data_IF_229449630816
#
_entry.id   IF_229449630816
#
_cell.length_a   1.000
_cell.length_b   1.000
_cell.length_c   1.000
_cell.angle_alpha   90.00
_cell.angle_beta   90.00
_cell.angle_gamma   90.00
#
_symmetry.space_group_name_H-M   'P 1'
#
loop_
_entity.id
_entity.type
_entity.pdbx_description
1 polymer ?
#
# COMPACT_ATOMS: atom_id res chain seq x y z
N UNK A 1 -4.06 11.54 -2.20
CA UNK A 1 -4.88 10.70 -1.50
C UNK A 1 -4.35 9.39 -1.64
N UNK A 2 -3.64 8.55 -0.56
CA UNK A 2 -3.03 7.60 -0.49
C UNK A 2 -3.21 6.55 -1.95
N UNK A 3 -2.76 6.76 -2.85
CA UNK A 3 -2.57 5.36 -3.49
C UNK A 3 -2.87 4.05 -3.46
N UNK A 4 -4.21 3.60 -3.00
CA UNK A 4 -4.76 2.55 -2.32
C UNK A 4 -6.29 2.69 -2.11
N UNK A 5 -6.46 1.56 -2.94
CA UNK A 5 -8.31 1.12 -3.17
C UNK A 5 -9.02 1.17 -4.04
N UNK A 6 -8.26 0.83 -5.72
CA UNK A 6 -9.32 0.43 -6.00
C UNK A 6 -9.82 -0.59 -5.71
N UNK A 7 -11.05 -0.76 -6.81
CA UNK A 7 -12.23 -1.59 -7.07
C UNK A 7 -13.26 -1.78 -7.96
N UNK A 8 -12.29 -2.55 -9.18
CA UNK A 8 -12.97 -3.37 -10.46
C UNK A 8 -13.53 -4.74 -10.02
N UNK A 9 -14.02 -4.90 -8.93
CA UNK A 9 -14.28 -6.66 -8.59
C UNK A 9 -12.97 -7.17 -8.68
N UNK A 10 -12.32 -7.09 -9.27
CA UNK A 10 -10.89 -8.17 -9.82
C UNK A 10 -9.52 -7.72 -9.25
N UNK A 11 -8.54 -8.18 -7.97
CA UNK A 11 -7.52 -8.16 -7.82
C UNK A 11 -6.82 -7.32 -8.58
N UNK A 12 -6.30 -8.13 -9.39
CA UNK A 12 -5.20 -8.22 -10.54
C UNK A 12 -5.49 -6.63 -11.53
N UNK A 13 -6.92 -6.75 -12.07
CA UNK A 13 -7.51 -5.16 -12.29
C UNK A 13 -7.26 -4.23 -11.03
N UNK A 14 -7.10 -3.99 -10.16
CA UNK A 14 -7.60 -3.10 -9.11
C UNK A 14 -5.75 -2.83 -8.55
N UNK A 15 -5.04 -3.71 -9.12
CA UNK A 15 -3.17 -3.30 -8.95
C UNK A 15 -2.94 -3.11 -10.56
N UNK A 16 -3.43 -3.15 -11.34
CA UNK A 16 -3.06 -2.75 -12.63
C UNK A 16 -3.52 -1.15 -12.78
N UNK A 17 -5.13 -0.86 -12.18
CA UNK A 17 -5.39 0.56 -12.32
C UNK A 17 -4.29 1.48 -11.16
N UNK A 18 -4.37 0.85 -9.89
CA UNK A 18 -3.05 1.49 -8.82
C UNK A 18 -1.88 2.07 -10.08
N UNK A 19 -0.91 0.62 -10.59
CA UNK A 19 -0.21 1.03 -11.01
C UNK A 19 -0.28 2.35 -12.35
N UNK A 20 -1.30 1.95 -12.78
CA UNK A 20 -1.64 3.61 -13.77
C UNK A 20 -1.75 4.90 -13.35
N UNK A 21 -2.06 5.30 -12.19
CA UNK A 21 -2.65 5.72 -11.17
C UNK A 21 -0.99 6.35 -10.58
N UNK A 22 0.21 5.69 -10.54
CA UNK A 22 1.36 5.92 -10.03
C UNK A 22 1.89 5.52 -8.46
N UNK A 23 0.99 4.06 -8.73
CA UNK A 23 1.78 2.89 -7.69
C UNK A 23 3.34 3.01 -8.04
N UNK A 24 4.23 3.32 -6.50
CA UNK A 24 5.43 2.45 -6.91
C UNK A 24 5.55 1.05 -6.79
N UNK A 25 6.72 0.77 -7.75
CA UNK A 25 7.21 -0.90 -8.19
C UNK A 25 6.95 -1.27 -6.70
N UNK A 26 7.79 -1.22 -5.71
CA UNK A 26 7.73 -2.01 -4.62
C UNK A 26 6.17 -2.14 -4.00
N UNK A 27 5.43 -1.52 -4.04
CA UNK A 27 4.45 -1.70 -3.47
C UNK A 27 3.12 -2.16 -4.45
N UNK A 28 3.56 -2.42 -5.61
CA UNK A 28 2.84 -3.13 -6.18
C UNK A 28 2.64 -4.39 -6.41
N UNK A 29 4.45 -5.17 -6.12
CA UNK A 29 5.34 -6.12 -6.13
C UNK A 29 4.73 -6.91 -4.40
N UNK A 30 4.57 -5.53 -3.47
CA UNK A 30 3.63 -6.17 -2.48
C UNK A 30 2.41 -6.85 -2.26
N UNK A 31 1.50 -6.18 -3.32
CA UNK A 31 0.42 -6.20 -3.37
C UNK A 31 -0.01 -7.79 -4.47
N UNK A 32 1.16 -7.86 -5.20
CA UNK A 32 1.14 -9.27 -6.01
C UNK A 32 1.54 -10.24 -5.07
N UNK A 33 2.54 -9.78 -4.43
CA UNK A 33 3.04 -11.07 -3.22
C UNK A 33 1.70 -11.72 -2.21
N UNK A 34 1.44 -10.59 -1.93
CA UNK A 34 -0.17 -10.97 -0.94
C UNK A 34 -1.42 -11.74 -1.93
N UNK A 35 -1.60 -11.21 -3.32
CA UNK A 35 -2.71 -11.72 -4.16
C UNK A 35 -2.36 -13.14 -4.86
N UNK A 36 -1.00 -13.27 -4.61
CA UNK A 36 -0.85 -14.98 -5.37
C UNK A 36 -0.80 -15.83 -4.02
N UNK A 37 -0.19 -15.19 -2.73
CA UNK A 37 0.09 -16.87 -1.77
C UNK A 37 -1.53 -16.63 -1.43
N UNK A 38 -2.20 -15.53 -0.83
CA UNK A 38 -3.64 -15.62 -0.63
C UNK A 38 -4.62 -16.35 -1.48
N UNK A 39 -4.44 -16.14 -2.73
CA UNK A 39 -5.10 -16.73 -3.81
C UNK A 39 -4.52 -18.41 -3.54
N UNK A 40 -3.68 -18.88 -3.69
CA UNK A 40 -3.42 -20.33 -3.48
C UNK A 40 -3.32 -21.10 -2.62
N UNK A 41 -3.84 -20.15 -1.29
CA UNK A 41 -3.99 -20.83 0.09
C UNK A 41 -5.69 -21.42 -0.18
N UNK A 42 -6.29 -21.02 -1.27
CA UNK A 42 -7.92 -21.45 -0.99
C UNK A 42 -8.30 -22.65 -2.46
N UNK A 43 -7.47 -23.13 -2.30
CA UNK A 43 -7.83 -24.35 -3.31
C UNK A 43 -8.62 -25.62 -2.81
N UNK A 44 -9.95 -25.65 -2.51
CA UNK A 44 -10.65 -26.10 -1.58
C UNK A 44 -11.01 -28.14 -1.87
N UNK A 45 -10.07 -28.29 -2.12
CA UNK A 45 -9.93 -29.57 -2.42
C UNK A 45 -9.09 -30.46 -2.10
N UNK A 46 -7.89 -29.90 -1.61
CA UNK A 46 -6.30 -30.03 -0.83
C UNK A 46 -5.81 -29.29 -0.20
N UNK A 47 -5.62 -30.09 1.63
CA UNK A 47 -5.15 -29.83 2.47
C UNK A 47 -3.60 -29.19 1.56
N UNK A 48 -3.21 -27.58 1.77
CA UNK A 48 -2.26 -27.48 1.14
C UNK A 48 -1.16 -27.17 2.00
N UNK A 49 0.16 -28.11 1.73
CA UNK A 49 0.71 -29.20 2.50
C UNK A 49 2.38 -27.88 2.27
N UNK A 50 1.71 -26.31 1.71
CA UNK A 50 3.01 -25.74 1.71
C UNK A 50 2.33 -24.35 2.37
N UNK A 51 1.34 -24.46 3.22
CA UNK A 51 0.70 -23.42 4.35
C UNK A 51 1.78 -23.73 6.14
N UNK A 52 2.91 -22.90 5.70
CA UNK A 52 3.91 -22.64 7.01
C UNK A 52 3.77 -21.19 7.16
N UNK A 53 3.81 -21.65 8.55
CA UNK A 53 4.57 -20.54 9.70
C UNK A 53 5.14 -19.13 8.80
N UNK A 54 5.76 -20.17 7.95
CA UNK A 54 7.23 -18.91 7.19
C UNK A 54 6.28 -18.04 6.28
N UNK A 55 5.45 -19.10 5.36
CA UNK A 55 5.06 -17.90 4.15
C UNK A 55 3.57 -17.23 5.17
N UNK A 56 3.34 -17.35 6.07
CA UNK A 56 2.08 -16.38 7.07
C UNK A 56 3.36 -15.42 7.54
N UNK A 57 4.39 -15.56 7.78
CA UNK A 57 5.11 -14.45 8.54
C UNK A 57 5.61 -13.30 7.17
N UNK A 58 6.14 -14.02 6.00
CA UNK A 58 5.90 -13.38 5.16
C UNK A 58 5.05 -12.51 4.32
N UNK A 59 3.76 -13.29 4.41
CA UNK A 59 2.55 -12.11 4.28
C UNK A 59 2.32 -10.86 5.11
N UNK A 60 2.64 -11.14 6.48
CA UNK A 60 2.93 -9.99 7.22
C UNK A 60 3.56 -9.18 7.24
N UNK A 61 4.67 -9.11 6.48
CA UNK A 61 6.02 -8.11 6.29
C UNK A 61 5.38 -7.25 4.93
N UNK A 62 4.91 -8.34 4.29
CA UNK A 62 4.27 -7.27 3.22
C UNK A 62 2.98 -6.10 3.29
N UNK A 63 2.47 -7.49 4.14
CA UNK A 63 0.97 -6.35 4.84
C UNK A 63 1.64 -4.99 5.05
N UNK A 64 2.50 -5.30 6.30
CA UNK A 64 3.21 -4.04 7.07
C UNK A 64 3.51 -3.07 6.68
N UNK A 65 4.68 -3.25 5.43
CA UNK A 65 5.29 -2.65 4.44
C UNK A 65 4.48 -1.68 3.79
N UNK A 66 3.13 -2.21 3.20
CA UNK A 66 2.07 -1.79 2.70
C UNK A 66 1.32 -0.67 3.23
N UNK A 67 1.75 -0.84 4.30
CA UNK A 67 0.96 -0.14 5.90
C UNK A 67 1.55 1.30 5.73
N UNK A 68 2.61 0.41 6.49
CA UNK A 68 3.62 1.74 6.64
C UNK A 68 4.26 2.39 5.53
N UNK A 69 3.85 2.22 4.17
CA UNK A 69 4.71 3.41 2.98
C UNK A 69 3.48 4.06 3.02
N UNK A 70 2.17 3.49 2.91
CA UNK A 70 0.81 4.26 2.47
C UNK A 70 -0.02 5.05 3.23
N UNK A 71 0.18 4.51 4.72
CA UNK A 71 -1.19 5.13 5.71
C UNK A 71 -0.05 5.57 6.46
N UNK A 72 0.86 4.81 7.71
CA UNK A 72 2.00 5.39 8.70
C UNK A 72 2.74 6.49 8.38
N UNK A 73 3.46 5.89 7.48
CA UNK A 73 4.77 7.52 6.99
C UNK A 73 3.90 8.71 6.42
N UNK A 74 2.56 8.39 5.31
CA UNK A 74 2.76 9.91 5.10
C UNK A 74 1.52 10.55 6.25
N UNK A 75 0.76 9.83 6.84
CA UNK A 75 0.33 10.53 8.22
C UNK A 75 1.14 10.98 9.35
N UNK A 76 2.35 10.26 9.48
CA UNK A 76 3.02 10.58 10.13
C UNK A 76 3.73 12.37 9.87
N UNK A 77 4.28 12.21 8.21
CA UNK A 77 4.72 13.44 7.87
C UNK A 77 3.49 14.53 7.57
N UNK A 78 2.01 14.11 7.49
CA UNK A 78 1.08 15.13 7.55
C UNK A 78 0.79 15.91 9.10
N UNK A 79 1.15 14.97 9.65
CA UNK A 79 0.86 15.60 11.27
C UNK A 79 2.04 16.30 11.67
N UNK A 80 3.24 16.21 11.46
CA UNK A 80 4.33 16.89 11.81
C UNK A 80 4.24 18.56 10.87
N UNK A 81 4.29 18.02 9.66
CA UNK A 81 4.21 19.71 8.68
C UNK A 81 2.80 20.34 9.32
N UNK A 82 1.73 19.56 9.60
CA UNK A 82 0.45 20.55 10.31
C UNK A 82 1.42 21.35 11.91
N UNK A 83 2.24 21.03 12.26
CA UNK A 83 2.65 21.69 13.28
C UNK A 83 4.05 22.80 13.26
N UNK A 84 4.04 23.10 11.84
CA UNK A 84 4.81 24.07 11.44
C UNK A 84 3.76 25.67 11.78
N UNK A 85 4.56 26.59 11.89
CA UNK A 85 4.07 28.16 12.05
C UNK A 85 3.30 28.69 10.90
N UNK A 86 1.96 29.05 11.56
CA UNK A 86 1.19 29.53 10.14
C UNK A 86 1.63 30.25 9.10
N UNK A 87 2.68 31.23 9.77
CA UNK A 87 3.62 31.87 8.78
C UNK A 87 4.70 31.61 7.51
N UNK A 88 5.12 30.23 8.03
CA UNK A 88 5.96 29.61 7.23
C UNK A 88 4.91 28.74 5.99
N UNK A 89 3.69 27.79 6.59
CA UNK A 89 2.58 27.35 6.01
C UNK A 89 2.04 28.20 4.99
N UNK A 90 1.64 29.30 4.87
CA UNK A 90 1.55 30.80 4.06
C UNK A 90 2.21 30.94 2.42
N UNK A 91 3.78 31.04 3.37
CA UNK A 91 4.69 31.33 2.73
C UNK A 91 5.69 29.95 1.66
N UNK A 92 4.46 28.60 2.08
CA UNK A 92 5.18 27.71 1.27
C UNK A 92 3.53 27.23 0.54
N UNK A 93 2.25 27.61 0.99
CA UNK A 93 1.36 27.82 -0.14
C UNK A 93 1.57 29.05 -1.31
N UNK A 94 2.05 29.72 -0.85
CA UNK A 94 2.20 31.23 -1.85
C UNK A 94 3.69 30.82 -3.15
N UNK A 95 4.31 29.56 -2.47
CA UNK A 95 5.30 29.27 -3.33
C UNK A 95 4.43 28.57 -4.40
N UNK A 96 4.13 27.49 -3.98
CA UNK A 96 2.98 26.14 -4.56
C UNK A 96 2.31 26.55 -5.61
N UNK A 97 1.72 27.75 -5.47
CA UNK A 97 0.53 28.34 -6.61
C UNK A 97 0.68 29.34 -7.42
N UNK A 98 2.70 28.97 -7.87
CA UNK A 98 3.11 29.99 -9.23
C UNK A 98 3.54 28.86 -9.73
#
# INVERSE_FOLDING_TARGET
MPLIGANTGKLDKDIAKLVSEGLPEEIQQALDFCRVIGNNAVHPKELNIDDTPEMAHAMFEMLSFIVEEKIAKPKRVKELFARLPTGALTAIEKRDKK
#
